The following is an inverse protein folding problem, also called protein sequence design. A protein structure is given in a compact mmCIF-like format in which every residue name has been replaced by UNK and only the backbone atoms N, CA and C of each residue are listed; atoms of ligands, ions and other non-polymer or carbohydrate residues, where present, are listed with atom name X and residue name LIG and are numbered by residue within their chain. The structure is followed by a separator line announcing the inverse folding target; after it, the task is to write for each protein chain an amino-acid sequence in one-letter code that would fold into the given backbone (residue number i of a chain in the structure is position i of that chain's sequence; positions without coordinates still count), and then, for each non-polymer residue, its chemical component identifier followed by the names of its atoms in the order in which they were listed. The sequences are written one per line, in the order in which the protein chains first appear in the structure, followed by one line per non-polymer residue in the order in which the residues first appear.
data_IF_314391257220
#
_entry.id   IF_314391257220
#
_cell.length_a   1.000
_cell.length_b   1.000
_cell.length_c   1.000
_cell.angle_alpha   90.00
_cell.angle_beta   90.00
_cell.angle_gamma   90.00
#
_symmetry.space_group_name_H-M   'P 1'
#
loop_
_entity.id
_entity.type
_entity.pdbx_description
1 polymer ?
#
# COMPACT_ATOMS: atom_id res chain seq x y z
N UNK A 1 5.55 15.88 31.72
CA UNK A 1 4.34 15.40 31.03
C UNK A 1 4.11 16.15 30.22
N UNK A 2 4.46 17.18 29.65
CA UNK A 2 3.62 18.62 28.39
C UNK A 2 4.40 17.72 27.23
N UNK A 3 6.13 17.47 27.23
CA UNK A 3 6.73 16.95 26.46
C UNK A 3 6.06 16.00 25.97
N UNK A 4 6.18 14.27 27.13
CA UNK A 4 5.52 13.52 26.46
C UNK A 4 4.42 13.45 25.26
N UNK A 5 3.70 14.35 26.21
CA UNK A 5 2.22 14.57 24.83
C UNK A 5 2.40 14.55 23.67
N UNK A 6 3.36 16.04 23.35
CA UNK A 6 3.79 16.53 22.00
C UNK A 6 4.40 15.32 21.23
N UNK A 7 5.41 14.71 22.06
CA UNK A 7 6.22 13.44 21.25
C UNK A 7 5.19 12.60 20.49
N UNK A 8 4.30 12.13 21.46
CA UNK A 8 3.24 10.82 20.95
C UNK A 8 2.48 11.83 19.69
N UNK A 9 2.01 13.14 19.46
CA UNK A 9 1.59 13.80 18.88
C UNK A 9 2.20 13.56 17.34
N UNK A 10 3.49 13.84 17.13
CA UNK A 10 4.60 13.42 16.10
C UNK A 10 4.29 12.24 15.72
N UNK A 11 4.57 10.98 16.47
CA UNK A 11 4.57 10.00 16.02
C UNK A 11 3.40 9.46 15.25
N UNK A 12 2.48 9.91 15.62
CA UNK A 12 1.29 9.45 15.76
C UNK A 12 1.22 10.12 14.00
N UNK A 13 1.38 11.42 13.94
CA UNK A 13 1.46 12.08 12.53
C UNK A 13 2.09 11.69 11.43
N UNK A 14 3.45 10.77 11.51
CA UNK A 14 4.20 10.59 11.22
C UNK A 14 4.09 9.27 10.49
N UNK A 15 3.68 8.65 11.34
CA UNK A 15 2.72 6.93 10.88
C UNK A 15 1.57 7.46 10.22
N UNK A 16 0.64 8.43 10.24
CA UNK A 16 -0.52 8.25 9.37
C UNK A 16 -0.21 8.83 8.20
N UNK A 17 0.90 9.61 8.24
CA UNK A 17 1.65 10.58 6.48
C UNK A 17 2.37 9.29 6.12
N UNK A 18 2.63 8.18 6.67
CA UNK A 18 3.27 6.69 5.81
C UNK A 18 2.81 6.03 5.14
N UNK A 19 1.46 5.71 5.97
CA UNK A 19 0.45 5.48 5.19
C UNK A 19 -0.13 5.96 4.25
N UNK A 20 -0.08 6.94 4.33
CA UNK A 20 -1.06 7.92 3.19
C UNK A 20 0.02 7.96 1.48
N UNK A 21 1.16 8.14 2.39
CA UNK A 21 2.20 7.90 1.27
C UNK A 21 2.49 6.67 0.90
N UNK A 22 2.51 5.86 0.97
CA UNK A 22 2.44 4.67 0.81
C UNK A 22 1.37 4.12 -0.35
N UNK A 23 0.29 4.52 0.52
CA UNK A 23 -0.71 4.53 -0.45
C UNK A 23 -0.76 4.84 -1.85
N UNK A 24 -0.39 5.99 -1.23
CA UNK A 24 -0.63 7.01 -3.22
C UNK A 24 0.61 6.26 -3.91
N UNK A 25 1.38 6.09 -3.32
CA UNK A 25 2.67 5.62 -4.21
C UNK A 25 2.47 4.33 -4.76
N UNK A 26 2.08 3.15 -4.05
CA UNK A 26 0.99 1.81 -4.40
C UNK A 26 0.39 1.90 -5.53
N UNK A 27 -1.12 3.11 -5.53
CA UNK A 27 -2.10 3.55 -6.59
C UNK A 27 -1.31 3.86 -7.34
N UNK A 28 -0.47 4.64 -7.87
CA UNK A 28 0.34 5.35 -9.16
C UNK A 28 1.02 3.76 -9.26
N UNK A 29 2.06 3.29 -9.26
CA UNK A 29 2.40 2.46 -9.41
C UNK A 29 1.63 0.76 -9.77
N UNK A 30 0.35 0.93 -9.27
CA UNK A 30 -0.71 -0.07 -9.73
C UNK A 30 -1.43 0.39 -11.25
N UNK A 31 -2.14 1.43 -10.92
CA UNK A 31 -2.38 2.14 -12.19
C UNK A 31 -1.46 1.89 -13.43
N UNK A 32 -0.24 2.02 -13.30
CA UNK A 32 0.62 2.03 -14.48
C UNK A 32 1.09 0.54 -14.22
N UNK A 33 0.89 -0.19 -13.85
CA UNK A 33 1.52 -1.86 -14.07
C UNK A 33 0.12 -2.59 -14.49
N UNK A 34 -0.81 -2.23 -13.70
CA UNK A 34 -2.38 -2.92 -14.20
C UNK A 34 -2.64 -2.38 -15.51
N UNK A 35 -2.70 -1.12 -16.15
CA UNK A 35 -3.72 -0.44 -16.89
C UNK A 35 -2.12 0.25 -17.89
N UNK A 36 -1.41 0.31 -18.17
CA UNK A 36 -0.51 -0.08 -19.24
C UNK A 36 0.37 -1.31 -18.93
N UNK A 37 1.07 -1.90 -18.65
CA UNK A 37 1.68 -3.20 -18.77
C UNK A 37 1.03 -4.21 -18.92
N UNK A 38 -0.46 -4.25 -18.19
CA UNK A 38 -1.32 -5.68 -18.10
C UNK A 38 -0.81 -6.88 -17.40
N UNK A 39 0.37 -6.17 -16.21
CA UNK A 39 0.85 -6.81 -15.32
C UNK A 39 0.30 -6.93 -13.70
N UNK A 40 0.71 -8.32 -13.13
CA UNK A 40 0.20 -8.37 -11.88
C UNK A 40 0.86 -7.17 -11.00
N UNK A 41 -0.06 -6.76 -10.34
CA UNK A 41 0.58 -5.32 -9.24
C UNK A 41 1.20 -5.91 -7.98
N UNK A 42 2.71 -5.97 -8.41
CA UNK A 42 3.98 -6.47 -7.29
C UNK A 42 4.98 -5.54 -7.05
N UNK A 43 5.18 -4.75 -8.32
CA UNK A 43 5.78 -3.31 -7.39
C UNK A 43 4.77 -2.64 -6.69
N UNK A 44 4.13 -2.41 -7.19
CA UNK A 44 3.34 -1.24 -6.39
C UNK A 44 3.05 -1.46 -4.86
N UNK A 45 2.66 -2.81 -4.58
CA UNK A 45 2.50 -2.84 -2.94
C UNK A 45 4.11 -3.17 -2.17
N UNK A 46 5.11 -3.67 -2.65
CA UNK A 46 6.53 -3.55 -2.33
C UNK A 46 6.91 -2.05 -2.09
N UNK A 47 6.62 -1.28 -3.31
CA UNK A 47 7.73 0.24 -3.14
C UNK A 47 6.47 1.22 -2.35
N UNK A 48 5.53 0.83 -2.31
CA UNK A 48 4.67 1.28 -1.64
C UNK A 48 4.50 1.17 -0.38
N UNK A 49 5.27 -0.15 0.56
CA UNK A 49 4.95 -0.39 1.26
C UNK A 49 6.67 -0.03 2.13
N UNK A 50 7.67 0.16 1.20
CA UNK A 50 8.56 0.67 1.15
C UNK A 50 9.05 1.84 1.31
N UNK A 51 8.55 2.81 0.94
CA UNK A 51 7.93 3.73 0.70
C UNK A 51 7.24 4.51 2.23
N UNK A 52 5.66 3.67 2.81
CA UNK A 52 5.75 4.00 4.40
C UNK A 52 6.88 3.44 5.22
N UNK A 53 7.13 2.31 5.00
CA UNK A 53 8.54 1.78 5.77
C UNK A 53 9.65 3.19 6.53
N UNK A 54 9.62 3.88 5.63
CA UNK A 54 11.43 4.31 5.33
C UNK A 54 10.33 6.24 5.97
N UNK A 55 9.45 6.61 5.60
CA UNK A 55 8.66 7.45 6.31
C UNK A 55 8.11 7.14 7.98
N UNK A 56 7.71 6.06 8.64
CA UNK A 56 7.15 5.80 9.31
C UNK A 56 8.63 5.29 10.34
N UNK A 57 9.57 5.12 10.06
CA UNK A 57 11.07 5.10 10.29
C UNK A 57 11.23 5.16 11.81
N UNK A 58 11.46 3.71 12.66
CA UNK A 58 12.27 4.23 13.56
C UNK A 58 12.83 2.51 14.12
N UNK A 59 12.45 1.72 13.36
CA UNK A 59 12.96 -0.12 13.45
C UNK A 59 11.75 -0.67 12.12
N UNK A 60 12.51 -1.95 11.78
CA UNK A 60 11.81 -2.96 10.85
C UNK A 60 10.20 -3.34 11.46
N UNK A 61 9.86 -3.45 12.62
CA UNK A 61 8.86 -3.57 13.41
C UNK A 61 7.63 -2.31 13.20
N UNK A 62 8.23 -1.54 13.42
CA UNK A 62 7.05 -0.46 12.93
C UNK A 62 7.16 0.21 11.23
N UNK A 63 8.57 0.24 10.50
CA UNK A 63 7.92 -0.16 9.50
C UNK A 63 6.76 -0.93 8.69
N UNK A 64 6.77 -2.37 9.04
CA UNK A 64 6.18 -3.04 8.52
C UNK A 64 4.56 -2.77 8.86
N UNK A 65 4.87 -2.46 9.83
CA UNK A 65 3.42 -2.39 10.41
C UNK A 65 2.31 -0.96 9.29
N UNK A 66 3.00 0.32 9.69
CA UNK A 66 2.67 0.91 8.96
C UNK A 66 2.24 0.48 7.22
N UNK A 67 3.43 -0.26 6.57
CA UNK A 67 3.44 -0.95 5.47
C UNK A 67 2.09 -1.77 5.51
N UNK A 68 1.77 -2.68 6.14
CA UNK A 68 0.81 -3.63 6.22
C UNK A 68 -0.45 -2.96 5.92
N UNK A 69 -0.66 -1.41 6.79
CA UNK A 69 -1.89 -0.69 6.75
C UNK A 69 -2.08 -0.17 5.80
N UNK A 70 -0.60 0.72 5.29
CA UNK A 70 -0.92 0.72 3.41
C UNK A 70 -1.06 -0.16 2.47
N UNK A 71 -0.74 -1.47 2.57
CA UNK A 71 -1.26 -2.42 1.76
C UNK A 71 -3.06 -3.20 1.74
N UNK A 72 -3.35 -2.80 2.80
CA UNK A 72 -4.42 -3.22 2.81
C UNK A 72 -5.31 -2.28 2.56
N UNK A 73 -5.13 -0.83 2.74
CA UNK A 73 -5.64 0.38 1.86
C UNK A 73 -5.68 0.36 0.28
N UNK A 74 -4.64 0.07 0.14
CA UNK A 74 -3.83 0.32 -1.42
C UNK A 74 -4.28 -1.11 -2.13
N UNK A 75 -4.91 -2.49 -1.35
CA UNK A 75 -5.57 -3.78 -1.90
C UNK A 75 -7.03 -2.66 -2.03
N UNK A 76 -7.58 -2.04 -1.40
CA UNK A 76 -8.75 -1.87 -1.74
C UNK A 76 -9.35 -0.82 -2.88
N UNK A 77 -7.93 0.08 -2.94
CA UNK A 77 -7.74 1.27 -3.73
C UNK A 77 -7.57 0.84 -5.25
N UNK A 78 -7.15 -0.28 -5.24
CA UNK A 78 -6.46 -0.70 -6.42
C UNK A 78 -7.86 -2.26 -6.97
N UNK A 79 -8.18 -2.12 -5.96
CA UNK A 79 -9.65 -3.42 -6.20
C UNK A 79 -10.32 -2.31 -6.55
N UNK A 80 -10.82 -1.22 -6.29
CA UNK A 80 -11.84 -0.19 -6.90
C UNK A 80 -11.39 0.19 -7.91
N UNK A 81 -10.20 0.68 -8.32
CA UNK A 81 -9.82 1.04 -9.48
C UNK A 81 -10.29 0.18 -10.73
N UNK A 82 -9.80 -0.93 -10.43
CA UNK A 82 -10.12 -2.22 -11.35
C UNK A 82 -11.31 -2.29 -11.17
N UNK A 83 -12.70 -2.54 -10.73
CA UNK A 83 -13.59 -2.34 -10.54
C UNK A 83 -14.43 -1.22 -11.77
N UNK A 84 -13.40 -0.37 -11.45
CA UNK A 84 -14.09 0.94 -12.38
C UNK A 84 -13.46 1.20 -13.23
N UNK A 85 -12.09 0.62 -13.80
CA UNK A 85 -11.87 0.73 -15.19
C UNK A 85 -12.59 -0.70 -15.81
N UNK A 86 -13.62 -1.28 -14.90
CA UNK A 86 -14.76 -2.43 -16.19
C UNK A 86 -15.03 -1.68 -16.99
N UNK A 87 -15.40 -0.38 -17.06
CA UNK A 87 -16.59 0.74 -17.50
C UNK A 87 -16.05 1.19 -19.22
N UNK A 88 -15.30 1.07 -19.44
CA UNK A 88 -15.11 1.95 -21.24
C UNK A 88 -14.77 1.06 -22.05
N UNK A 89 -14.43 0.00 -22.10
CA UNK A 89 -14.36 -0.88 -23.00
C UNK A 89 -14.13 -2.53 -22.94
N UNK A 90 -15.01 -2.85 -22.08
CA UNK A 90 -15.41 -3.91 -22.01
C UNK A 90 -17.45 -4.26 -22.01
N UNK A 91 -17.94 -4.04 -22.97
CA UNK A 91 -19.58 -3.83 -22.71
C UNK A 91 -19.69 -4.59 -23.95
N UNK A 92 -19.03 -5.85 -24.18
CA UNK A 92 -19.45 -7.18 -24.83
C UNK A 92 -19.65 -8.60 -24.26
N UNK A 93 -19.16 -8.54 -22.98
CA UNK A 93 -19.81 -9.73 -22.28
C UNK A 93 -20.62 -9.38 -20.45
N UNK A 94 -21.51 -10.35 -20.96
CA UNK A 94 -22.37 -10.04 -19.28
C UNK A 94 -22.02 -10.79 -18.01
N UNK A 95 -21.84 -10.30 -17.18
CA UNK A 95 -21.35 -11.07 -16.07
C UNK A 95 -19.98 -11.61 -15.26
N UNK A 96 -19.12 -11.87 -16.45
CA UNK A 96 -17.79 -12.30 -16.34
C UNK A 96 -16.79 -11.12 -15.63
N UNK A 97 -16.66 -10.25 -15.99
CA UNK A 97 -15.64 -9.19 -15.08
C UNK A 97 -15.58 -8.76 -13.87
N UNK A 98 -16.81 -9.17 -13.79
CA UNK A 98 -16.81 -8.73 -12.22
C UNK A 98 -16.49 -9.21 -10.98
N UNK A 99 -16.81 -10.89 -10.99
CA UNK A 99 -16.44 -12.07 -10.18
C UNK A 99 -14.91 -11.65 -10.61
N UNK A 100 -14.17 -11.50 -11.94
CA UNK A 100 -12.78 -10.80 -11.87
C UNK A 100 -11.85 -9.88 -10.96
N UNK A 101 -13.00 -9.29 -10.47
CA UNK A 101 -12.42 -7.99 -9.65
C UNK A 101 -13.02 -8.23 -8.45
N UNK A 102 -13.95 -9.23 -8.04
CA UNK A 102 -14.07 -9.01 -6.58
C UNK A 102 -12.96 -10.82 -6.35
N UNK A 103 -12.88 -11.20 -7.06
CA UNK A 103 -11.37 -12.46 -6.56
C UNK A 103 -10.20 -11.65 -6.65
N UNK A 104 -10.13 -10.84 -7.57
CA UNK A 104 -8.66 -9.94 -7.53
C UNK A 104 -8.61 -9.12 -6.19
N UNK A 105 -9.70 -8.68 -5.70
CA UNK A 105 -9.86 -8.11 -4.20
C UNK A 105 -9.29 -8.66 -3.28
N UNK A 106 -10.36 -9.56 -3.30
CA UNK A 106 -10.26 -11.03 -2.32
C UNK A 106 -8.76 -11.28 -1.96
N UNK A 107 -7.99 -11.37 -3.59
CA UNK A 107 -6.69 -12.29 -3.38
C UNK A 107 -5.55 -11.06 -2.90
N UNK A 108 -5.84 -9.67 -3.04
CA UNK A 108 -5.33 -8.65 -2.87
C UNK A 108 -5.52 -8.38 -1.59
N UNK A 109 -6.41 -8.29 -0.57
CA UNK A 109 -6.68 -8.58 0.66
C UNK A 109 -5.53 -9.41 1.53
N UNK A 110 -4.95 -10.63 1.04
CA UNK A 110 -4.03 -10.87 1.40
C UNK A 110 -2.72 -10.55 0.98
N UNK A 111 -2.49 -10.62 -0.39
CA UNK A 111 -1.14 -10.69 -0.89
C UNK A 111 -0.63 -9.24 -0.85
N UNK A 112 -0.98 -7.75 -1.14
CA UNK A 112 -0.74 -6.88 -0.55
C UNK A 112 -0.63 -6.36 0.65
N UNK A 113 -1.31 -6.66 1.85
CA UNK A 113 -0.67 -6.81 3.14
C UNK A 113 0.87 -7.28 3.27
N UNK A 114 1.38 -8.24 2.89
CA UNK A 114 2.35 -9.35 2.87
C UNK A 114 3.58 -8.17 1.87
N UNK A 115 3.11 -8.29 1.01
CA UNK A 115 4.48 -7.55 -0.08
C UNK A 115 5.05 -6.32 0.34
N UNK A 116 3.49 -5.21 0.84
CA UNK A 116 3.83 -4.04 1.74
C UNK A 116 4.43 -4.44 2.87
N UNK A 117 4.03 -5.44 3.70
CA UNK A 117 5.12 -5.55 5.15
C UNK A 117 6.51 -5.84 5.14
N UNK A 118 6.47 -6.71 3.71
CA UNK A 118 8.03 -7.35 3.14
C UNK A 118 9.15 -5.65 3.12
N UNK A 119 8.37 -4.63 1.89
CA UNK A 119 8.97 -3.68 1.55
C UNK A 119 8.92 -2.33 2.27
N UNK A 120 8.34 -2.42 3.62
CA UNK A 120 8.19 -1.58 4.94
C UNK A 120 9.06 -1.89 5.72
N UNK A 121 9.52 -3.64 5.84
CA UNK A 121 10.81 -4.03 6.49
C UNK A 121 11.77 -3.46 6.58
N UNK A 122 11.90 -3.10 5.26
CA UNK A 122 13.21 -2.81 4.21
C UNK A 122 13.55 -1.42 4.57
N UNK A 123 12.39 -0.61 4.32
CA UNK A 123 12.49 0.97 4.67
C UNK A 123 12.83 1.04 6.25
N UNK A 124 11.69 0.38 6.87
CA UNK A 124 12.08 0.67 8.53
C UNK A 124 13.54 0.17 9.11
N UNK A 125 13.94 -0.58 8.43
CA UNK A 125 15.29 -1.11 9.26
C UNK A 125 16.32 -0.41 8.47
N UNK A 126 16.38 0.44 7.06
CA UNK A 126 17.15 1.43 6.70
C UNK A 126 17.11 2.78 7.23
N UNK A 127 15.73 3.21 7.09
CA UNK A 127 15.94 4.35 8.48
C UNK A 127 16.19 4.30 9.83
N UNK A 128 15.50 3.02 10.12
CA UNK A 128 16.34 3.07 11.75
C UNK A 128 17.96 2.98 12.06
N UNK A 129 18.35 2.47 10.86
CA UNK A 129 19.75 2.13 10.92
C UNK A 129 20.43 3.92 10.55
N UNK A 130 19.77 4.53 10.24
CA UNK A 130 20.17 6.43 9.45
C UNK A 130 20.45 7.06 10.41
N UNK A 131 18.90 6.70 10.97
CA UNK A 131 18.40 8.11 12.63
C UNK A 131 17.95 6.75 13.87
N UNK A 132 18.92 6.44 14.26
CA UNK A 132 18.74 5.90 15.61
C UNK A 132 18.48 6.83 16.45
#
# INVERSE_FOLDING_TARGET
MFIDCFVMDKEKIRFIVAIIAGFIVMILFAMVTVNIMELIPFFGPVIGGFVAGLIAGKDFLNGGKAAVVAGLMGAVGVGLDMMADTSFFKVAIPQSPQIAGLLFLFVALFYFPILSFIGGAVGGALEGKIRP
#
